data_IF_287639839896
#
_entry.id   IF_287639839896
#
_cell.length_a   1.000
_cell.length_b   1.000
_cell.length_c   1.000
_cell.angle_alpha   90.00
_cell.angle_beta   90.00
_cell.angle_gamma   90.00
#
_symmetry.space_group_name_H-M   'P 1'
#
loop_
_entity.id
_entity.type
_entity.pdbx_description
1 polymer ?
#
# COMPACT_ATOMS: atom_id res chain seq x y z
N UNK A 1 15.57 -14.93 36.52
CA UNK A 1 16.70 -14.85 35.19
C UNK A 1 15.86 -14.28 34.26
N UNK A 2 16.27 -13.35 33.56
CA UNK A 2 16.22 -12.91 32.02
C UNK A 2 16.67 -13.46 31.23
N UNK A 3 15.77 -14.39 30.61
CA UNK A 3 16.15 -14.89 29.12
C UNK A 3 17.15 -13.91 28.17
N UNK A 4 18.38 -14.05 27.77
CA UNK A 4 18.65 -12.84 26.95
C UNK A 4 17.52 -12.92 25.58
N UNK A 5 17.26 -11.90 25.01
CA UNK A 5 16.31 -11.32 23.65
C UNK A 5 17.25 -12.35 22.60
N UNK A 6 16.64 -13.09 21.61
CA UNK A 6 16.80 -13.67 20.43
C UNK A 6 17.43 -12.93 19.19
N UNK A 7 18.70 -13.50 19.12
CA UNK A 7 19.57 -12.52 18.23
C UNK A 7 18.56 -12.19 16.86
N UNK A 8 18.58 -11.18 16.52
CA UNK A 8 18.07 -10.04 15.09
C UNK A 8 17.66 -10.88 13.84
N UNK A 9 18.41 -12.05 13.73
CA UNK A 9 18.08 -13.13 12.54
C UNK A 9 17.41 -14.11 12.86
N UNK A 10 17.19 -14.83 14.14
CA UNK A 10 15.77 -15.42 14.46
C UNK A 10 14.61 -14.91 14.66
N UNK A 11 14.35 -13.67 14.59
CA UNK A 11 13.34 -12.75 14.35
C UNK A 11 12.56 -12.60 12.93
N UNK A 12 14.02 -12.69 12.23
CA UNK A 12 13.75 -12.55 10.37
C UNK A 12 13.47 -14.42 9.91
N UNK A 13 13.77 -15.40 10.65
CA UNK A 13 13.25 -16.75 10.16
C UNK A 13 12.06 -17.04 10.87
N UNK A 14 12.03 -16.62 11.77
CA UNK A 14 10.21 -16.81 12.32
C UNK A 14 9.16 -16.19 11.07
N UNK A 15 9.47 -14.78 10.98
CA UNK A 15 8.42 -14.45 9.76
C UNK A 15 8.53 -14.62 8.77
N UNK A 16 9.68 -15.43 8.29
CA UNK A 16 9.39 -16.67 6.95
C UNK A 16 8.71 -17.79 7.16
N UNK A 17 8.79 -18.47 8.68
CA UNK A 17 8.07 -19.25 8.31
C UNK A 17 6.23 -19.22 8.46
N UNK A 18 5.92 -17.82 9.18
CA UNK A 18 4.63 -17.62 8.98
C UNK A 18 4.58 -16.84 7.67
N UNK A 19 5.30 -16.56 7.13
CA UNK A 19 4.59 -15.98 5.64
C UNK A 19 4.63 -17.63 4.56
N UNK A 20 5.74 -18.50 4.95
CA UNK A 20 5.41 -20.09 4.22
C UNK A 20 4.18 -20.31 4.89
N UNK A 21 3.78 -20.32 5.95
CA UNK A 21 2.50 -20.52 6.73
C UNK A 21 1.53 -20.32 5.87
N UNK A 22 1.56 -19.23 5.38
CA UNK A 22 -0.11 -18.33 4.72
C UNK A 22 -0.72 -17.62 5.96
N UNK A 23 0.11 -17.55 7.89
CA UNK A 23 -0.44 -16.83 8.52
C UNK A 23 -0.93 -15.40 8.07
N UNK A 24 0.00 -15.05 7.49
CA UNK A 24 -0.04 -13.27 7.20
C UNK A 24 -0.78 -13.07 6.66
N UNK A 25 -1.71 -14.15 5.83
CA UNK A 25 -1.95 -13.48 4.46
C UNK A 25 -3.96 -13.75 5.37
N UNK A 26 -3.91 -14.89 5.92
CA UNK A 26 -4.94 -15.20 6.61
C UNK A 26 -5.44 -14.30 7.96
N UNK A 27 -4.32 -13.75 8.73
CA UNK A 27 -4.50 -12.73 9.27
C UNK A 27 -5.51 -10.84 8.93
N UNK A 28 -4.45 -11.07 7.54
CA UNK A 28 -5.60 -9.87 6.92
C UNK A 28 -6.60 -10.20 6.42
N UNK A 29 -6.86 -11.56 6.00
CA UNK A 29 -8.52 -11.34 5.88
C UNK A 29 -9.32 -11.44 6.74
N UNK A 30 -8.87 -11.88 7.81
CA UNK A 30 -9.69 -11.93 9.35
C UNK A 30 -9.98 -10.78 10.02
N UNK A 31 -8.71 -9.65 9.81
CA UNK A 31 -9.04 -8.49 10.19
C UNK A 31 -9.78 -7.89 9.02
N UNK A 32 -10.14 -7.56 8.22
CA UNK A 32 -10.71 -7.31 6.80
C UNK A 32 -12.21 -7.86 6.99
N UNK A 33 -12.27 -8.60 7.13
CA UNK A 33 -13.73 -8.92 7.18
C UNK A 33 -14.39 -8.65 8.67
N UNK A 34 -13.69 -9.22 9.47
CA UNK A 34 -13.90 -8.27 11.05
C UNK A 34 -14.86 -7.24 10.98
N UNK A 35 -13.59 -6.27 10.94
CA UNK A 35 -13.62 -4.81 10.35
C UNK A 35 -15.50 -4.76 9.42
N UNK A 36 -14.93 -5.08 8.30
CA UNK A 36 -16.68 -5.15 7.21
C UNK A 36 -17.57 -5.33 8.12
N UNK A 37 -17.85 -6.24 8.41
CA UNK A 37 -18.81 -7.22 9.48
C UNK A 37 -19.11 -6.07 10.94
N UNK A 38 -17.76 -5.46 11.57
CA UNK A 38 -18.33 -4.70 12.16
C UNK A 38 -19.11 -3.37 11.90
N UNK A 39 -18.13 -2.52 11.56
CA UNK A 39 -18.06 -1.15 11.52
C UNK A 39 -18.77 -0.83 9.59
N UNK A 40 -18.42 -1.58 8.78
CA UNK A 40 -18.27 -1.73 7.00
C UNK A 40 -17.45 -0.96 6.54
N UNK A 41 -17.02 -1.88 5.20
CA UNK A 41 -16.08 -0.89 4.81
C UNK A 41 -16.66 -0.23 3.59
N UNK A 42 -16.52 0.85 2.81
CA UNK A 42 -17.15 2.20 2.30
C UNK A 42 -16.59 1.90 1.17
N UNK A 43 -16.53 1.32 0.51
CA UNK A 43 -15.76 0.77 -1.09
C UNK A 43 -16.12 1.86 -1.99
N UNK A 44 -17.16 2.75 -1.79
CA UNK A 44 -18.34 3.52 -3.44
C UNK A 44 -16.80 4.40 -3.27
N UNK A 45 -15.85 4.98 -1.88
CA UNK A 45 -14.90 6.61 -2.53
C UNK A 45 -13.56 5.33 -2.11
N UNK A 46 -12.90 5.08 -3.15
CA UNK A 46 -11.49 4.41 -2.68
C UNK A 46 -10.01 5.29 -3.63
N UNK A 47 -9.37 5.95 -2.21
CA UNK A 47 -7.91 6.56 -2.78
C UNK A 47 -6.80 5.50 -2.98
N UNK A 48 -6.03 5.79 -3.62
CA UNK A 48 -5.07 5.27 -3.86
C UNK A 48 -3.54 6.16 -4.30
N UNK A 49 -2.71 6.43 -3.49
CA UNK A 49 -1.34 6.80 -3.66
C UNK A 49 0.20 5.79 -3.27
N UNK A 50 0.81 6.53 -3.38
CA UNK A 50 2.51 6.14 -3.17
C UNK A 50 3.15 6.46 -2.60
N UNK A 51 3.84 5.91 -1.85
CA UNK A 51 4.77 6.34 -0.79
C UNK A 51 6.28 5.69 -0.68
N UNK A 52 7.56 6.10 -0.55
CA UNK A 52 8.93 6.03 -0.26
C UNK A 52 9.44 5.68 0.80
N UNK A 53 9.60 4.47 0.64
CA UNK A 53 10.14 3.83 2.17
C UNK A 53 11.69 4.10 2.07
N UNK A 54 12.65 4.25 2.86
CA UNK A 54 14.18 4.50 2.82
C UNK A 54 14.26 2.85 2.42
N UNK A 55 14.92 2.45 2.04
CA UNK A 55 16.10 0.80 2.14
C UNK A 55 17.43 0.93 1.61
N UNK A 56 18.18 1.48 2.75
CA UNK A 56 19.41 1.41 2.87
C UNK A 56 20.76 0.29 2.12
N UNK A 57 20.30 -0.46 2.64
CA UNK A 57 20.72 -2.32 2.25
C UNK A 57 20.29 -2.79 1.24
N UNK A 58 19.18 -1.56 0.33
CA UNK A 58 18.80 -2.55 -0.59
C UNK A 58 18.04 -3.67 -0.70
N UNK A 59 18.40 -4.37 -1.77
CA UNK A 59 17.26 -5.90 -1.75
C UNK A 59 16.37 -6.16 -3.01
N UNK A 60 15.72 -6.60 -3.12
CA UNK A 60 15.28 -7.32 -4.24
C UNK A 60 13.91 -6.59 -4.87
N UNK A 61 13.08 -5.35 -4.13
CA UNK A 61 11.98 -4.71 -4.12
C UNK A 61 12.87 -3.07 -4.08
N UNK A 62 14.25 -2.97 -3.75
CA UNK A 62 14.91 -1.62 -3.75
C UNK A 62 15.54 -0.85 -5.28
N UNK A 63 14.55 0.18 -5.49
CA UNK A 63 15.29 1.03 -6.60
C UNK A 63 15.99 2.84 -6.05
N UNK A 64 16.70 3.39 -7.41
CA UNK A 64 16.98 4.55 -6.99
C UNK A 64 15.79 5.41 -6.70
N UNK A 65 15.86 6.21 -5.56
CA UNK A 65 14.83 7.24 -5.47
C UNK A 65 15.29 8.86 -5.96
N UNK A 66 14.38 8.72 -7.13
CA UNK A 66 14.11 10.53 -7.64
C UNK A 66 13.77 11.29 -7.15
N UNK A 67 13.34 11.51 -5.83
CA UNK A 67 12.79 12.43 -4.72
C UNK A 67 13.98 12.43 -3.64
N UNK A 68 15.09 11.49 -3.62
CA UNK A 68 15.97 11.40 -2.09
C UNK A 68 16.93 10.93 -2.88
N UNK A 69 17.87 11.78 -3.25
CA UNK A 69 19.75 12.12 -4.11
C UNK A 69 19.93 10.86 -4.77
N UNK A 70 19.19 9.79 -5.61
CA UNK A 70 19.16 8.47 -5.96
C UNK A 70 19.45 7.67 -4.65
N UNK A 71 19.08 7.73 -3.53
CA UNK A 71 19.11 6.66 -2.46
C UNK A 71 18.13 5.60 -2.88
N UNK A 72 18.75 4.81 -2.07
CA UNK A 72 18.02 3.48 -2.41
C UNK A 72 16.95 3.26 -1.98
N UNK A 73 15.03 2.99 -2.29
CA UNK A 73 14.09 3.25 -1.59
C UNK A 73 13.15 2.30 -1.92
N UNK A 74 11.99 1.32 -1.28
CA UNK A 74 11.12 1.01 -2.05
C UNK A 74 9.49 1.72 -2.20
N UNK A 75 9.08 1.74 -3.16
CA UNK A 75 7.80 2.70 -3.45
C UNK A 75 6.64 1.40 -2.65
N UNK A 76 5.64 1.89 -2.07
CA UNK A 76 4.89 1.38 -1.26
C UNK A 76 3.30 1.90 -2.37
N UNK A 77 2.30 1.20 -3.53
CA UNK A 77 1.45 1.76 -3.91
C UNK A 77 0.15 1.18 -2.85
N UNK A 78 -0.54 2.08 -2.12
CA UNK A 78 -1.83 1.67 -1.11
C UNK A 78 -3.16 2.14 -1.73
N UNK A 79 -3.80 1.60 -1.23
CA UNK A 79 -5.49 1.70 -1.50
C UNK A 79 -6.20 2.03 -0.68
N UNK A 80 -6.83 2.69 -0.15
CA UNK A 80 -7.91 3.20 1.17
C UNK A 80 -9.28 3.08 0.62
N UNK A 81 -10.01 2.85 1.53
CA UNK A 81 -11.52 3.22 1.71
C UNK A 81 -11.95 4.86 1.92
N UNK A 82 -12.91 4.56 1.99
CA UNK A 82 -13.11 6.81 2.31
C UNK A 82 -12.73 6.82 3.88
N UNK A 83 -12.90 6.23 4.82
CA UNK A 83 -11.98 6.13 6.22
C UNK A 83 -10.69 6.24 6.76
N UNK A 84 -9.97 5.57 5.05
CA UNK A 84 -8.42 5.48 5.31
C UNK A 84 -7.83 4.10 6.13
N UNK A 85 -9.16 3.37 5.89
CA UNK A 85 -8.92 1.79 6.28
C UNK A 85 -8.10 1.21 4.69
N UNK A 86 -6.96 0.68 4.83
CA UNK A 86 -5.90 0.08 4.02
C UNK A 86 -6.59 -1.08 3.52
N UNK A 87 -6.95 -0.88 2.00
CA UNK A 87 -7.72 -2.60 1.57
C UNK A 87 -6.63 -3.17 0.71
N UNK A 88 -5.82 -2.41 0.56
CA UNK A 88 -4.56 -3.40 -0.22
C UNK A 88 -3.38 -2.83 -0.36
N UNK A 89 -2.07 -3.18 -0.57
CA UNK A 89 -1.05 -2.73 -1.01
C UNK A 89 0.00 -3.40 -1.83
N UNK A 90 1.31 -2.67 -2.81
CA UNK A 90 1.68 -3.70 -3.28
C UNK A 90 3.06 -2.78 -3.69
N UNK A 91 4.53 -3.67 -3.32
CA UNK A 91 5.85 -2.67 -3.43
C UNK A 91 6.47 -2.85 -4.65
N UNK A 92 7.38 -1.67 -5.22
CA UNK A 92 7.94 -1.74 -5.82
C UNK A 92 9.27 -0.99 -5.99
N UNK A 93 10.47 -0.91 -6.50
CA UNK A 93 11.31 -0.07 -6.69
C UNK A 93 10.81 1.60 -6.60
N UNK A 94 11.24 2.10 -6.20
CA UNK A 94 11.38 3.25 -6.07
C UNK A 94 11.70 4.42 -7.28
N UNK A 95 11.84 3.47 -7.76
CA UNK A 95 12.15 4.72 -9.46
C UNK A 95 11.16 3.78 -10.50
N UNK A 96 10.12 3.39 -9.97
CA UNK A 96 9.12 2.52 -10.55
C UNK A 96 7.89 3.94 -10.87
N UNK A 97 7.25 4.35 -11.80
CA UNK A 97 6.27 5.41 -11.86
C UNK A 97 4.99 4.84 -10.93
N UNK A 98 4.16 5.69 -10.63
CA UNK A 98 3.09 5.32 -9.92
C UNK A 98 1.64 4.45 -10.83
N UNK A 99 1.65 5.42 -11.89
CA UNK A 99 0.36 4.55 -12.44
C UNK A 99 0.35 3.52 -13.40
N UNK A 100 1.70 2.86 -13.73
CA UNK A 100 1.88 1.54 -13.76
C UNK A 100 1.59 0.51 -12.62
N UNK A 101 1.66 1.06 -11.27
CA UNK A 101 1.33 0.39 -10.01
C UNK A 101 -0.22 0.27 -9.58
N UNK A 102 -1.29 1.11 -10.46
CA UNK A 102 -2.27 1.01 -10.03
C UNK A 102 -3.18 -0.25 -10.22
N UNK A 103 -2.63 -0.95 -11.20
CA UNK A 103 -4.00 -2.35 -12.01
C UNK A 103 -3.46 -3.57 -10.90
N UNK A 104 -1.86 -3.84 -10.54
CA UNK A 104 -1.60 -4.72 -9.28
C UNK A 104 -1.84 -4.02 -7.85
N UNK A 105 -2.11 -2.87 -7.61
CA UNK A 105 -2.78 -2.03 -6.37
C UNK A 105 -4.34 -2.88 -6.17
N UNK A 106 -4.80 -2.48 -7.46
CA UNK A 106 -6.09 -2.52 -7.56
C UNK A 106 -6.71 -4.58 -7.32
N UNK A 107 -5.68 -5.08 -8.38
CA UNK A 107 -6.00 -6.55 -8.07
C UNK A 107 -5.30 -6.99 -6.91
N UNK A 108 -4.69 -6.45 -5.56
CA UNK A 108 -4.69 -7.03 -4.12
C UNK A 108 -5.71 -6.51 -3.18
N UNK A 109 -6.50 -5.82 -3.98
CA UNK A 109 -7.68 -5.36 -2.95
C UNK A 109 -8.88 -6.12 -3.35
N UNK A 110 -8.83 -6.60 -4.91
CA UNK A 110 -10.43 -7.76 -5.45
C UNK A 110 -9.70 -8.88 -4.80
N UNK A 111 -7.95 -9.46 -4.50
CA UNK A 111 -7.86 -10.69 -4.18
C UNK A 111 -8.80 -11.15 -2.53
N UNK A 112 -8.55 -9.72 -1.77
CA UNK A 112 -9.38 -10.12 -0.41
C UNK A 112 -10.61 -9.69 -0.56
N UNK A 113 -11.30 -8.51 -1.17
CA UNK A 113 -12.45 -8.06 -0.78
C UNK A 113 -13.28 -8.76 -1.80
N UNK A 114 -12.94 -9.25 -2.94
CA UNK A 114 -13.60 -9.90 -3.81
C UNK A 114 -13.84 -8.63 -5.00
N UNK A 115 -14.68 -8.47 -6.36
CA UNK A 115 -14.61 -7.60 -7.03
C UNK A 115 -15.35 -6.35 -6.30
N UNK A 116 -14.53 -5.39 -6.61
CA UNK A 116 -15.35 -3.96 -6.10
C UNK A 116 -16.47 -3.67 -6.78
N UNK A 117 -17.27 -2.21 -5.92
CA UNK A 117 -18.62 -2.32 -6.49
C UNK A 117 -18.45 -1.39 -7.60
N UNK A 118 -19.51 -1.43 -8.47
CA UNK A 118 -19.74 -0.74 -9.81
C UNK A 118 -19.70 0.85 -9.59
N UNK A 119 -18.92 1.01 -10.64
CA UNK A 119 -19.29 2.58 -10.46
C UNK A 119 -18.38 2.76 -9.20
N UNK A 120 -17.61 2.39 -8.60
CA UNK A 120 -16.37 2.78 -7.35
C UNK A 120 -15.66 4.15 -7.89
N UNK A 121 -15.87 5.05 -7.21
CA UNK A 121 -14.58 6.22 -7.86
C UNK A 121 -13.37 6.03 -6.98
N UNK A 122 -12.42 6.00 -7.63
CA UNK A 122 -10.81 6.03 -7.35
C UNK A 122 -10.01 7.14 -7.58
N UNK A 123 -9.73 7.53 -6.48
CA UNK A 123 -9.18 8.90 -6.06
C UNK A 123 -7.92 8.90 -6.56
N UNK A 124 -7.25 9.66 -7.36
CA UNK A 124 -5.95 9.39 -7.73
C UNK A 124 -5.39 11.16 -8.01
N UNK A 125 -3.91 11.43 -7.94
CA UNK A 125 -3.00 12.12 -7.77
C UNK A 125 -2.79 12.32 -9.38
N UNK A 126 -2.35 13.90 -9.80
CA UNK A 126 -2.16 14.08 -10.85
C UNK A 126 -0.68 12.62 -11.40
N UNK A 127 -0.34 12.03 -10.95
CA UNK A 127 0.66 11.28 -11.70
C UNK A 127 0.08 10.16 -12.06
N UNK A 128 -0.91 10.27 -11.84
CA UNK A 128 -2.00 9.16 -12.58
C UNK A 128 -2.31 9.51 -14.04
N UNK A 129 -2.26 10.90 -14.33
CA UNK A 129 -3.66 11.65 -15.10
C UNK A 129 -2.59 11.52 -16.78
N UNK A 130 -3.27 9.79 -17.06
CA UNK A 130 -3.10 9.93 -18.58
C UNK A 130 -4.78 9.17 -19.07
N UNK A 131 -4.85 8.80 -20.44
CA UNK A 131 -6.14 7.93 -21.21
C UNK A 131 -5.45 6.83 -20.59
N UNK A 132 -4.69 6.41 -21.02
CA UNK A 132 -4.34 4.61 -20.08
C UNK A 132 -4.84 4.59 -19.18
N UNK A 133 -4.83 5.26 -17.93
CA UNK A 133 -5.13 5.03 -16.67
C UNK A 133 -6.32 4.98 -16.70
N UNK A 134 -7.38 5.63 -17.36
CA UNK A 134 -8.69 6.14 -17.58
C UNK A 134 -9.16 5.06 -18.17
N UNK A 135 -8.75 4.26 -19.35
CA UNK A 135 -8.94 3.34 -20.03
C UNK A 135 -9.02 2.12 -19.14
N UNK A 136 -8.24 1.34 -18.40
CA UNK A 136 -7.87 0.85 -17.45
C UNK A 136 -9.13 1.15 -16.03
N UNK A 137 -9.48 1.91 -15.54
CA UNK A 137 -10.25 1.88 -14.41
C UNK A 137 -12.31 1.53 -15.36
N UNK A 138 -11.92 2.46 -16.60
CA UNK A 138 -13.47 1.75 -17.01
C UNK A 138 -13.55 0.23 -17.48
N UNK A 139 -12.31 -0.35 -17.83
CA UNK A 139 -12.45 -1.67 -17.97
C UNK A 139 -13.10 -2.49 -17.12
N UNK A 140 -12.62 -2.11 -15.50
CA UNK A 140 -12.74 -2.56 -14.11
C UNK A 140 -14.59 -2.22 -13.92
N UNK A 141 -15.20 -1.02 -15.08
CA UNK A 141 -16.96 -0.15 -14.55
C UNK A 141 -15.90 0.79 -13.24
N UNK A 142 -14.81 1.02 -13.09
CA UNK A 142 -14.61 2.01 -12.10
C UNK A 142 -14.41 3.69 -12.40
N UNK A 143 -14.99 4.38 -11.70
CA UNK A 143 -14.51 5.67 -12.15
C UNK A 143 -13.33 6.61 -11.51
N UNK A 144 -12.44 6.86 -12.42
CA UNK A 144 -11.24 7.36 -12.05
C UNK A 144 -11.60 9.11 -11.54
N UNK A 145 -11.06 9.48 -10.09
CA UNK A 145 -11.68 11.14 -9.85
C UNK A 145 -10.16 11.49 -9.70
N UNK A 146 -9.77 11.93 -10.84
CA UNK A 146 -8.07 12.07 -11.56
C UNK A 146 -7.61 13.80 -11.48
N UNK A 147 -6.69 14.11 -10.26
CA UNK A 147 -6.51 15.50 -10.04
C UNK A 147 -5.66 15.88 -11.84
N UNK A 148 -6.11 16.58 -12.22
CA UNK A 148 -6.25 17.29 -14.08
C UNK A 148 -4.36 17.76 -13.54
N UNK A 149 -3.52 17.32 -14.37
CA UNK A 149 -2.18 18.09 -14.87
C UNK A 149 -2.27 19.61 -15.15
N UNK A 150 -1.78 20.63 -14.34
CA UNK A 150 -1.87 21.78 -14.66
C UNK A 150 -3.21 22.76 -13.93
N UNK A 151 -4.17 22.28 -13.62
CA UNK A 151 -5.02 23.01 -12.69
C UNK A 151 -5.20 22.63 -11.42
N UNK A 152 -5.32 24.00 -10.56
CA UNK A 152 -5.36 23.62 -8.92
C UNK A 152 -6.09 22.30 -8.84
N UNK A 153 -5.81 21.63 -7.72
CA UNK A 153 -6.87 20.83 -6.74
C UNK A 153 -6.19 20.44 -5.52
N UNK A 154 -7.11 21.42 -4.82
CA UNK A 154 -6.71 21.24 -3.57
C UNK A 154 -6.95 19.45 -3.18
N UNK A 155 -6.30 19.45 -1.92
CA UNK A 155 -6.60 17.78 -1.16
C UNK A 155 -7.67 17.55 -0.87
N UNK A 156 -8.38 18.59 -0.02
CA UNK A 156 -9.99 18.61 0.82
C UNK A 156 -11.07 18.53 -0.82
N UNK A 157 -10.59 19.04 -2.15
CA UNK A 157 -11.63 18.55 -2.94
C UNK A 157 -11.43 17.27 -3.71
N UNK A 158 -10.79 16.34 -3.33
CA UNK A 158 -10.69 14.94 -3.36
C UNK A 158 -10.69 14.04 -2.23
N UNK A 159 -11.10 13.04 -2.01
CA UNK A 159 -10.80 12.01 -1.24
C UNK A 159 -9.00 11.67 -0.62
N UNK A 160 -8.60 12.34 -1.27
CA UNK A 160 -6.65 11.66 -1.31
C UNK A 160 -6.23 12.44 0.11
N UNK A 161 -6.28 12.88 0.71
CA UNK A 161 -6.07 13.11 2.09
C UNK A 161 -6.29 12.02 2.73
N UNK A 162 -6.89 11.57 2.56
CA UNK A 162 -7.26 10.29 3.37
C UNK A 162 -5.67 9.09 3.22
N UNK A 163 -5.52 8.58 1.92
CA UNK A 163 -4.29 7.78 1.80
C UNK A 163 -3.52 8.38 2.32
N UNK A 164 -3.34 10.06 1.97
CA UNK A 164 -1.57 10.49 2.70
C UNK A 164 -2.07 10.80 4.23
N UNK A 165 -2.90 10.72 4.66
CA UNK A 165 -2.88 10.60 6.28
C UNK A 165 -2.69 9.22 7.14
N UNK A 166 -3.53 8.15 5.88
CA UNK A 166 -2.95 6.78 6.39
C UNK A 166 -1.55 6.28 5.96
N UNK A 167 -0.96 7.02 4.85
CA UNK A 167 0.51 6.72 4.73
C UNK A 167 1.11 7.26 5.79
N UNK A 168 0.71 8.25 6.26
CA UNK A 168 1.77 9.26 7.45
C UNK A 168 1.50 8.56 9.21
N UNK A 169 0.12 8.25 9.32
CA UNK A 169 0.28 6.84 10.33
C UNK A 169 0.81 5.61 10.27
N UNK A 170 1.24 4.94 9.16
CA UNK A 170 1.60 3.89 8.68
C UNK A 170 3.06 4.51 9.19
N UNK A 171 3.52 5.13 8.83
CA UNK A 171 4.92 5.71 9.19
C UNK A 171 5.19 6.08 10.27
N UNK A 172 4.56 6.63 11.43
CA UNK A 172 4.61 7.41 12.87
C UNK A 172 4.44 5.97 13.32
N UNK A 173 3.34 5.37 13.17
CA UNK A 173 3.24 4.37 14.63
C UNK A 173 3.59 3.30 14.46
N UNK A 174 3.46 2.37 13.37
CA UNK A 174 3.46 0.75 13.25
C UNK A 174 4.42 0.48 12.97
N UNK A 175 5.42 0.60 12.37
CA UNK A 175 6.59 -0.07 11.73
C UNK A 175 7.82 0.64 11.36
N UNK A 176 8.80 1.19 12.47
CA UNK A 176 10.00 1.56 11.92
C UNK A 176 10.15 1.15 10.29
N UNK A 177 10.01 -0.28 10.01
CA UNK A 177 10.46 -1.00 8.87
C UNK A 177 9.62 -0.35 7.81
N UNK A 178 8.54 0.33 7.92
CA UNK A 178 8.08 1.05 6.86
C UNK A 178 8.33 2.67 6.19
N UNK A 179 9.03 3.31 7.28
CA UNK A 179 10.16 4.05 7.30
C UNK A 179 11.74 4.24 7.19
N UNK A 180 12.20 2.79 7.09
CA UNK A 180 13.74 2.38 7.14
C UNK A 180 13.62 1.05 7.05
N UNK A 181 13.22 0.50 6.05
CA UNK A 181 13.24 -0.95 5.45
C UNK A 181 14.97 -1.56 5.40
N UNK A 182 15.04 -2.52 6.15
CA UNK A 182 16.50 -3.32 5.92
C UNK A 182 16.72 -4.58 5.44
N UNK A 183 15.31 -5.14 5.12
CA UNK A 183 15.02 -6.16 4.84
C UNK A 183 15.53 -6.45 3.39
N UNK A 184 15.57 -7.49 2.84
CA UNK A 184 16.51 -7.57 0.92
C UNK A 184 15.34 -8.80 0.37
N UNK A 185 14.58 -9.42 1.28
CA UNK A 185 13.73 -10.50 0.10
C UNK A 185 12.45 -9.52 0.24
N UNK A 186 12.22 -10.05 -1.22
CA UNK A 186 11.00 -9.64 -1.59
C UNK A 186 9.75 -10.22 -1.11
N UNK A 187 9.45 -11.40 -0.93
CA UNK A 187 8.66 -11.82 -0.21
C UNK A 187 8.42 -11.45 1.36
N UNK A 188 9.24 -11.09 2.12
CA UNK A 188 8.89 -10.84 3.23
C UNK A 188 8.80 -8.78 3.18
N UNK A 189 9.46 -8.34 2.57
CA UNK A 189 9.04 -7.24 1.92
C UNK A 189 7.39 -7.06 1.58
N UNK A 190 6.89 -7.79 1.02
CA UNK A 190 5.46 -7.85 0.30
C UNK A 190 4.66 -8.34 1.26
N UNK A 191 5.31 -8.73 2.32
CA UNK A 191 4.03 -9.49 3.11
C UNK A 191 4.16 -8.23 4.49
N UNK A 192 5.44 -7.86 4.50
CA UNK A 192 5.42 -6.52 5.22
C UNK A 192 4.56 -5.31 4.86
N UNK A 193 4.59 -4.88 3.47
CA UNK A 193 3.30 -3.98 2.78
C UNK A 193 2.18 -4.17 2.98
N UNK A 194 1.90 -5.06 2.74
CA UNK A 194 0.96 -5.98 2.80
C UNK A 194 -0.30 -5.77 3.79
N UNK A 195 0.64 -6.51 4.94
CA UNK A 195 0.06 -6.43 6.45
C UNK A 195 -0.14 -4.98 7.44
N UNK A 196 1.52 -4.27 6.62
CA UNK A 196 1.36 -3.19 7.45
C UNK A 196 0.24 -1.93 7.98
N UNK A 197 -1.39 -2.46 7.13
CA UNK A 197 -2.07 -2.05 7.45
C UNK A 197 -3.08 -2.37 8.80
N UNK A 198 -2.39 -3.51 9.31
CA UNK A 198 -3.31 -4.47 9.85
C UNK A 198 -2.69 -4.23 11.22
N UNK A 199 -1.85 -3.49 11.62
CA UNK A 199 -1.08 -3.30 12.88
C UNK A 199 -1.86 -2.37 13.40
N UNK A 200 -3.01 -1.93 13.46
CA UNK A 200 -4.06 -0.94 14.75
C UNK A 200 -4.02 -2.22 16.13
#
# INVERSE_FOLDING_TARGET
>A
MRSAPPPPYAASEASDEWIEAGAMDALEEIVKETYDRTIGLELSEIAVDCCITKAPCGGQRSGRSPVDRGKRGIKRSVAVDADGIPLGAVAAPANRHDSPLLPETLDAVEEILGALPQSARIHLDRGYDSDLTRERLAERDLIGVISEKGKPSPLWATNRWVVERTNSWQAKLAHKKLVWCTERRSRVIDSLVRNAPNAW
#
